data_IF_061689004569
#
_entry.id   IF_061689004569
#
_cell.length_a   1.000
_cell.length_b   1.000
_cell.length_c   1.000
_cell.angle_alpha   90.00
_cell.angle_beta   90.00
_cell.angle_gamma   90.00
#
_symmetry.space_group_name_H-M   'P 1'
#
loop_
_entity.id
_entity.type
_entity.pdbx_description
1 polymer ?
#
# COMPACT_ATOMS: atom_id res chain seq x y z
N UNK A 1 -9.77 -42.40 13.05
CA UNK A 1 -9.86 -41.26 13.71
C UNK A 1 -9.86 -39.35 12.95
N UNK A 2 -8.35 -39.54 12.18
CA UNK A 2 -8.20 -38.65 11.30
C UNK A 2 -9.42 -38.57 10.17
N UNK A 3 -9.41 -39.73 9.58
CA UNK A 3 -11.06 -39.79 8.82
C UNK A 3 -12.15 -39.30 9.23
N UNK A 4 -12.77 -38.42 10.67
CA UNK A 4 -13.61 -38.55 10.95
C UNK A 4 -13.37 -36.34 11.64
N UNK A 5 -11.94 -36.15 11.33
CA UNK A 5 -11.78 -34.84 11.20
C UNK A 5 -12.35 -34.13 10.19
N UNK A 6 -12.50 -32.52 10.14
CA UNK A 6 -12.61 -32.15 9.03
C UNK A 6 -11.39 -31.08 8.75
N UNK A 7 -10.84 -30.83 7.35
CA UNK A 7 -9.99 -29.94 7.06
C UNK A 7 -10.62 -28.32 7.16
N UNK A 8 -10.26 -27.73 8.01
CA UNK A 8 -10.45 -26.37 8.15
C UNK A 8 -9.80 -25.48 8.03
N UNK A 9 -9.98 -24.90 6.70
CA UNK A 9 -8.86 -23.61 6.25
C UNK A 9 -9.36 -22.24 7.39
N UNK A 10 -8.29 -21.31 7.94
CA UNK A 10 -8.90 -20.50 8.77
C UNK A 10 -9.39 -18.99 8.05
N UNK A 11 -10.59 -18.63 8.45
CA UNK A 11 -11.64 -18.09 7.75
C UNK A 11 -10.87 -16.70 8.32
N UNK A 12 -9.92 -16.17 8.87
CA UNK A 12 -8.99 -14.50 9.00
C UNK A 12 -7.69 -14.80 7.76
N UNK A 13 -7.82 -15.66 6.79
CA UNK A 13 -6.98 -16.12 5.60
C UNK A 13 -7.36 -16.34 4.24
N UNK A 14 -6.79 -14.79 3.38
CA UNK A 14 -7.46 -14.38 2.43
C UNK A 14 -6.86 -15.21 1.09
N UNK A 15 -7.38 -16.21 0.43
CA UNK A 15 -7.28 -16.33 -0.70
C UNK A 15 -7.51 -15.83 -2.00
N UNK A 16 -6.71 -15.21 -2.96
CA UNK A 16 -6.63 -14.75 -4.30
C UNK A 16 -6.12 -15.81 -5.16
N UNK A 17 -6.97 -16.39 -6.31
CA UNK A 17 -6.87 -16.63 -7.62
C UNK A 17 -5.54 -15.93 -8.90
N UNK A 18 -4.78 -15.92 -8.86
CA UNK A 18 -3.23 -16.11 -9.63
C UNK A 18 -3.63 -16.97 -11.38
N UNK A 19 -3.51 -15.70 -11.94
CA UNK A 19 -2.98 -16.69 -13.35
C UNK A 19 -1.95 -17.70 -13.62
N UNK A 20 -0.62 -18.02 -12.68
CA UNK A 20 0.31 -18.53 -12.92
C UNK A 20 0.41 -19.44 -11.93
N UNK A 21 -0.12 -18.60 -10.39
CA UNK A 21 -0.02 -19.23 -9.07
C UNK A 21 -1.01 -18.36 -8.48
N UNK A 22 -1.36 -18.82 -7.33
CA UNK A 22 -2.33 -18.58 -6.32
C UNK A 22 -1.37 -17.54 -5.51
N UNK A 23 -2.14 -16.91 -4.65
CA UNK A 23 -1.54 -16.33 -3.29
C UNK A 23 -2.61 -16.47 -1.82
N UNK A 24 -1.97 -16.29 -0.33
CA UNK A 24 -2.68 -16.76 0.58
C UNK A 24 -2.10 -15.53 1.22
N UNK A 25 -2.70 -14.81 1.77
CA UNK A 25 -2.77 -13.10 2.46
C UNK A 25 -3.08 -13.75 4.03
N UNK A 26 -1.94 -13.28 4.54
CA UNK A 26 -2.67 -13.23 6.43
C UNK A 26 -2.51 -11.77 6.71
N UNK A 27 -2.91 -10.89 6.75
CA UNK A 27 -3.38 -9.98 7.01
C UNK A 27 -2.90 -9.68 8.75
N UNK A 28 -3.13 -10.25 9.53
CA UNK A 28 -2.61 -10.04 10.84
C UNK A 28 -0.92 -9.92 11.49
N UNK A 29 -0.48 -11.04 10.34
CA UNK A 29 0.85 -11.04 10.40
C UNK A 29 1.82 -10.27 9.04
N UNK A 30 1.03 -9.79 8.30
CA UNK A 30 2.01 -9.15 7.39
C UNK A 30 2.40 -9.55 6.16
N UNK A 31 1.54 -11.01 5.91
CA UNK A 31 2.65 -11.91 4.90
C UNK A 31 1.61 -12.77 4.14
N UNK A 32 2.32 -12.92 3.09
CA UNK A 32 1.92 -13.32 1.52
C UNK A 32 2.86 -14.56 1.53
N UNK A 33 2.04 -15.47 1.04
CA UNK A 33 2.60 -17.13 0.83
C UNK A 33 2.44 -17.19 -0.72
N UNK A 34 3.08 -17.71 -1.85
CA UNK A 34 2.36 -18.18 -3.05
C UNK A 34 2.21 -19.28 -2.67
N UNK A 35 1.55 -20.21 -3.77
CA UNK A 35 1.09 -21.32 -4.08
C UNK A 35 0.43 -21.66 -5.30
N UNK A 36 0.79 -22.80 -5.72
CA UNK A 36 -0.15 -23.39 -6.50
C UNK A 36 -1.35 -23.43 -6.87
N UNK A 37 -1.70 -23.25 -8.14
CA UNK A 37 -3.39 -23.17 -8.45
C UNK A 37 -4.24 -24.33 -7.88
N UNK A 38 -3.23 -25.26 -7.48
CA UNK A 38 -4.16 -26.76 -7.49
C UNK A 38 -4.48 -26.46 -5.75
N UNK A 39 -3.47 -25.96 -5.09
CA UNK A 39 -3.73 -25.86 -3.61
C UNK A 39 -4.75 -24.50 -3.26
N UNK A 40 -4.92 -23.78 -4.46
CA UNK A 40 -6.54 -23.13 -4.07
C UNK A 40 -7.42 -23.90 -4.43
N UNK A 41 -7.79 -24.38 -5.86
CA UNK A 41 -8.17 -25.35 -6.25
C UNK A 41 -9.19 -26.46 -5.02
N UNK A 42 -8.07 -27.01 -4.24
CA UNK A 42 -8.19 -27.76 -2.76
C UNK A 42 -9.18 -27.25 -1.99
N UNK A 43 -8.93 -25.86 -1.30
CA UNK A 43 -9.43 -25.04 -0.27
C UNK A 43 -10.45 -24.90 -0.67
N UNK A 44 -11.06 -24.25 -2.05
CA UNK A 44 -12.13 -24.11 -2.12
C UNK A 44 -13.09 -25.27 -2.41
N UNK A 45 -12.69 -26.24 -2.59
CA UNK A 45 -13.74 -27.77 -3.17
C UNK A 45 -13.56 -28.45 -1.60
N UNK A 46 -13.15 -28.41 -0.84
CA UNK A 46 -12.79 -29.12 0.26
C UNK A 46 -13.15 -28.65 1.79
N UNK A 47 -13.02 -27.46 1.68
CA UNK A 47 -12.85 -26.68 2.99
C UNK A 47 -14.40 -26.75 3.80
N UNK A 48 -14.24 -27.18 5.49
CA UNK A 48 -15.49 -27.57 6.09
C UNK A 48 -15.85 -29.00 5.86
N UNK A 49 -15.12 -29.85 4.79
CA UNK A 49 -15.33 -31.10 4.72
C UNK A 49 -14.82 -32.15 5.37
N UNK A 50 -15.41 -33.09 5.89
CA UNK A 50 -14.30 -34.52 6.75
C UNK A 50 -12.99 -35.05 5.41
N UNK A 51 -12.02 -35.33 6.26
CA UNK A 51 -11.26 -35.97 5.53
C UNK A 51 -11.96 -37.27 4.71
N UNK A 52 -12.55 -38.09 5.47
CA UNK A 52 -12.85 -39.45 4.64
C UNK A 52 -13.93 -39.00 3.58
N UNK A 53 -14.32 -38.07 3.46
CA UNK A 53 -15.06 -37.10 2.48
C UNK A 53 -14.28 -37.01 0.87
N UNK A 54 -12.88 -36.27 1.45
CA UNK A 54 -11.88 -35.31 0.79
C UNK A 54 -11.51 -36.70 -0.26
N UNK A 55 -10.75 -37.59 0.91
CA UNK A 55 -10.20 -38.97 0.22
C UNK A 55 -11.13 -39.98 -0.98
N UNK A 56 -12.16 -39.81 -0.54
CA UNK A 56 -13.20 -40.23 -1.77
C UNK A 56 -13.33 -39.84 -2.65
N UNK A 57 -13.14 -38.57 -2.84
CA UNK A 57 -14.16 -37.37 -4.23
C UNK A 57 -12.26 -36.73 -4.75
N UNK A 58 -11.65 -36.68 -4.24
CA UNK A 58 -10.26 -36.15 -4.79
C UNK A 58 -10.18 -37.05 -6.24
N UNK A 59 -10.17 -36.89 -7.34
CA UNK A 59 -9.64 -37.52 -8.07
C UNK A 59 -8.36 -37.51 -9.01
N UNK A 60 -7.31 -37.13 -8.04
CA UNK A 60 -5.92 -37.09 -8.04
C UNK A 60 -5.62 -38.28 -6.86
N UNK A 61 -4.10 -38.54 -7.00
CA UNK A 61 -4.00 -40.21 -6.33
C UNK A 61 -4.06 -39.45 -4.61
N UNK A 62 -4.16 -40.34 -4.01
CA UNK A 62 -4.68 -40.52 -2.26
C UNK A 62 -3.59 -39.87 -2.00
N UNK A 63 -2.17 -39.83 -2.22
CA UNK A 63 -1.18 -39.13 -1.90
C UNK A 63 -0.59 -37.52 -1.94
N UNK A 64 -1.44 -37.09 -3.07
CA UNK A 64 -1.85 -35.46 -3.61
C UNK A 64 -2.91 -35.13 -2.14
N UNK A 65 -3.63 -35.38 -2.15
CA UNK A 65 -4.43 -35.36 -0.81
C UNK A 65 -4.23 -34.63 0.63
N UNK A 66 -3.50 -36.25 0.72
CA UNK A 66 -2.42 -35.77 1.92
C UNK A 66 -1.26 -35.02 2.14
N UNK A 67 -0.63 -35.00 1.01
CA UNK A 67 0.27 -33.91 1.28
C UNK A 67 -0.46 -32.50 1.02
N UNK A 68 -1.31 -32.07 -0.03
CA UNK A 68 -2.05 -30.81 0.40
C UNK A 68 -2.53 -30.52 1.79
N UNK A 69 -3.10 -31.27 2.56
CA UNK A 69 -3.73 -31.22 3.77
C UNK A 69 -2.07 -30.87 4.54
N UNK A 70 -1.44 -31.68 4.62
CA UNK A 70 -0.19 -31.61 5.08
C UNK A 70 0.56 -30.37 5.29
N UNK A 71 0.69 -29.68 3.85
CA UNK A 71 1.22 -28.50 3.55
C UNK A 71 0.37 -27.24 4.62
N UNK A 72 -0.88 -27.42 4.41
CA UNK A 72 -1.42 -26.01 4.89
C UNK A 72 -1.52 -26.79 6.65
N UNK A 73 -1.56 -27.38 7.37
CA UNK A 73 -1.50 -27.61 8.49
C UNK A 73 -0.42 -27.45 8.95
N UNK A 74 0.64 -27.55 8.46
CA UNK A 74 2.16 -27.20 8.80
C UNK A 74 2.54 -25.96 8.54
N UNK A 75 2.16 -25.05 7.46
CA UNK A 75 1.90 -23.67 7.14
C UNK A 75 0.91 -22.99 8.33
N UNK A 76 0.44 -23.61 9.01
CA UNK A 76 -0.69 -23.47 10.18
C UNK A 76 -1.94 -22.14 9.28
N UNK A 77 -2.11 -22.65 8.37
CA UNK A 77 -3.51 -22.23 7.43
C UNK A 77 -4.76 -22.62 7.26
N UNK A 78 -4.32 -23.88 8.00
CA UNK A 78 -5.79 -24.61 8.55
C UNK A 78 -5.44 -25.85 9.39
N UNK A 79 -5.93 -26.18 10.11
CA UNK A 79 -6.47 -27.24 11.31
C UNK A 79 -7.36 -28.50 10.86
N UNK A 80 -6.96 -29.60 11.77
CA UNK A 80 -8.28 -30.74 11.24
C UNK A 80 -8.98 -30.56 12.43
N UNK A 81 -9.71 -30.05 12.39
CA UNK A 81 -11.35 -30.32 13.83
C UNK A 81 -12.33 -30.98 14.05
N UNK A 82 -13.25 -30.71 14.42
CA UNK A 82 -14.25 -31.71 14.59
C UNK A 82 -15.73 -30.56 14.20
N UNK A 83 -17.00 -30.66 14.02
CA UNK A 83 -18.33 -29.98 13.15
C UNK A 83 -18.56 -28.52 14.65
N UNK A 84 -17.99 -28.95 16.19
CA UNK A 84 -18.04 -27.87 17.01
C UNK A 84 -16.89 -26.54 16.19
N UNK A 85 -15.84 -27.11 16.07
CA UNK A 85 -14.86 -26.04 15.64
C UNK A 85 -15.25 -25.51 13.88
N UNK A 86 -16.01 -26.06 13.65
CA UNK A 86 -16.73 -25.69 11.96
C UNK A 86 -17.84 -24.61 11.88
N UNK A 87 -18.47 -24.53 13.50
CA UNK A 87 -19.67 -24.02 14.14
C UNK A 87 -19.32 -22.54 14.88
N UNK A 88 -17.57 -22.48 15.52
CA UNK A 88 -16.82 -21.64 15.85
C UNK A 88 -16.27 -20.49 15.02
N UNK A 89 -16.12 -21.43 13.84
CA UNK A 89 -15.81 -20.91 12.66
C UNK A 89 -16.57 -20.10 11.99
N UNK A 90 -16.25 -18.62 12.79
CA UNK A 90 -17.18 -17.67 12.33
C UNK A 90 -16.56 -16.38 10.76
N UNK A 91 -17.31 -16.39 9.90
CA UNK A 91 -17.05 -15.89 8.75
C UNK A 91 -16.57 -14.34 9.53
N UNK A 92 -14.86 -14.07 8.59
CA UNK A 92 -14.47 -12.45 8.62
C UNK A 92 -14.58 -11.66 7.52
N UNK A 93 -15.67 -10.46 8.12
CA UNK A 93 -15.91 -9.91 7.56
C UNK A 93 -14.73 -8.62 6.93
N UNK A 94 -14.29 -8.82 5.57
CA UNK A 94 -13.77 -7.43 5.07
C UNK A 94 -13.96 -6.62 5.28
N UNK A 95 -14.63 -5.88 6.01
CA UNK A 95 -15.37 -4.32 6.24
C UNK A 95 -13.80 -3.10 5.98
N UNK A 96 -13.76 -2.46 5.00
CA UNK A 96 -13.16 -1.36 5.16
C UNK A 96 -14.18 -0.35 5.16
N UNK A 97 -13.33 0.35 6.73
CA UNK A 97 -14.35 2.11 6.44
C UNK A 97 -12.82 2.38 7.00
N UNK A 98 -12.76 3.85 6.74
CA UNK A 98 -11.61 4.97 6.71
C UNK A 98 -12.15 6.01 7.62
N UNK A 99 -11.71 7.06 8.35
CA UNK A 99 -12.48 8.05 8.66
C UNK A 99 -12.42 9.63 7.84
N UNK A 100 -11.62 9.35 6.95
CA UNK A 100 -11.11 10.72 5.84
C UNK A 100 -11.95 10.61 5.26
N UNK A 101 -13.19 11.68 4.37
CA UNK A 101 -13.89 12.01 2.85
C UNK A 101 -12.67 11.58 1.87
N UNK A 102 -11.51 12.48 1.98
CA UNK A 102 -10.51 12.05 1.09
C UNK A 102 -9.09 11.95 1.94
N UNK A 103 -8.41 10.99 1.76
CA UNK A 103 -7.43 10.24 2.49
C UNK A 103 -6.18 11.15 1.91
N UNK A 104 -5.87 11.13 0.76
CA UNK A 104 -5.02 10.95 -0.41
C UNK A 104 -5.04 12.77 -1.33
N UNK A 105 -4.04 13.55 -0.97
CA UNK A 105 -4.12 14.32 -2.00
C UNK A 105 -2.63 14.90 -2.80
N UNK A 106 -2.92 14.96 -4.19
CA UNK A 106 -1.35 15.27 -4.77
C UNK A 106 -1.86 16.72 -5.70
N UNK A 107 -0.36 17.03 -5.33
CA UNK A 107 -0.37 18.44 -5.85
C UNK A 107 0.57 18.69 -7.04
N UNK A 108 0.44 18.68 -8.31
CA UNK A 108 1.95 18.97 -9.33
C UNK A 108 1.58 20.38 -9.46
N UNK A 109 2.68 20.79 -9.09
CA UNK A 109 2.43 22.27 -9.06
C UNK A 109 4.19 22.50 -10.15
N UNK A 110 3.62 23.23 -11.12
CA UNK A 110 4.24 23.82 -12.16
C UNK A 110 4.09 25.86 -12.08
N UNK A 111 4.10 26.24 -11.43
CA UNK A 111 3.80 27.70 -10.94
C UNK A 111 2.00 28.48 -11.85
N UNK A 112 1.64 27.35 -12.08
CA UNK A 112 0.04 28.47 -12.47
C UNK A 112 -0.91 28.91 -11.79
N UNK A 113 -0.36 28.61 -10.47
CA UNK A 113 -1.44 29.16 -9.55
C UNK A 113 -0.74 28.72 -7.77
N UNK A 114 -1.68 29.23 -7.09
CA UNK A 114 -1.03 29.68 -5.53
C UNK A 114 -0.67 28.48 -4.61
N UNK A 115 0.04 27.84 -4.57
CA UNK A 115 0.25 26.85 -3.52
C UNK A 115 -0.35 26.96 -1.91
N UNK A 116 -0.48 27.78 -1.57
CA UNK A 116 -1.26 28.49 0.14
C UNK A 116 -2.57 28.36 -0.38
N UNK A 117 -2.97 28.60 -1.69
CA UNK A 117 -4.68 28.33 -1.50
C UNK A 117 -4.89 26.76 -2.24
N UNK A 118 -4.17 25.73 -2.58
CA UNK A 118 -4.23 24.98 -2.65
C UNK A 118 -4.16 23.96 -1.31
N UNK A 119 -2.97 24.25 -0.68
CA UNK A 119 -2.75 23.58 1.27
C UNK A 119 -4.11 24.49 1.85
N UNK A 120 -5.27 25.52 1.77
CA UNK A 120 -6.04 25.92 2.65
C UNK A 120 -7.34 24.74 2.49
N UNK A 121 -7.12 24.82 0.53
CA UNK A 121 -8.27 23.33 0.19
C UNK A 121 -8.23 22.18 0.77
N UNK A 122 -7.08 21.65 0.42
CA UNK A 122 -6.59 20.52 1.37
C UNK A 122 -6.70 20.45 2.84
N UNK A 123 -6.66 21.51 3.56
CA UNK A 123 -7.02 21.50 5.29
C UNK A 123 -8.49 21.35 5.60
N UNK A 124 -9.13 22.72 4.46
CA UNK A 124 -10.53 22.44 4.68
C UNK A 124 -11.62 21.27 4.18
N UNK A 125 -11.00 20.21 3.91
CA UNK A 125 -11.60 19.31 3.21
C UNK A 125 -11.17 17.98 4.05
N UNK A 126 -9.86 18.32 5.31
CA UNK A 126 -9.30 17.50 6.58
C UNK A 126 -8.44 16.42 6.12
N UNK A 127 -8.27 16.36 4.37
CA UNK A 127 -7.15 15.41 4.51
C UNK A 127 -5.81 15.50 4.90
N UNK A 128 -5.34 14.16 5.23
CA UNK A 128 -4.31 13.42 6.13
C UNK A 128 -3.18 13.81 5.57
N UNK A 129 -2.61 13.08 4.09
CA UNK A 129 -1.69 13.09 3.80
C UNK A 129 -1.69 13.56 1.99
N UNK A 130 -0.68 14.69 2.09
CA UNK A 130 0.00 15.45 0.78
C UNK A 130 0.83 14.93 -0.05
N UNK A 131 0.67 14.86 -1.24
CA UNK A 131 1.95 14.80 -1.99
C UNK A 131 2.15 15.68 -3.07
N UNK A 132 3.52 16.69 -2.59
CA UNK A 132 3.56 17.70 -3.49
C UNK A 132 4.52 17.20 -4.57
N UNK A 133 4.10 17.50 -5.98
CA UNK A 133 5.24 17.15 -6.68
C UNK A 133 5.46 18.77 -7.71
N UNK A 134 7.13 19.36 -7.24
CA UNK A 134 7.15 20.32 -7.95
C UNK A 134 8.07 20.24 -8.94
N UNK A 135 7.72 20.87 -10.11
CA UNK A 135 8.63 20.14 -11.17
C UNK A 135 9.09 21.41 -11.53
N UNK A 136 10.30 21.09 -12.69
CA UNK A 136 11.50 21.61 -12.96
C UNK A 136 11.47 23.29 -13.50
N UNK A 137 10.68 23.47 -14.09
CA UNK A 137 10.17 24.55 -14.61
C UNK A 137 10.03 25.60 -13.59
N UNK A 138 9.62 25.45 -12.24
CA UNK A 138 9.75 26.06 -10.96
C UNK A 138 10.83 26.22 -9.74
N UNK A 139 11.57 25.38 -9.92
CA UNK A 139 12.00 24.92 -9.00
C UNK A 139 13.64 25.34 -9.24
N UNK A 140 13.58 27.27 -8.26
CA UNK A 140 14.43 27.85 -8.52
C UNK A 140 15.03 28.67 -7.11
N UNK A 141 15.81 28.52 -6.40
CA UNK A 141 16.96 29.39 -5.41
C UNK A 141 15.54 30.24 -4.67
N UNK A 142 14.93 31.49 -5.61
CA UNK A 142 13.95 32.06 -4.72
C UNK A 142 12.63 31.33 -4.91
N UNK A 143 12.39 30.42 -5.36
CA UNK A 143 10.77 29.62 -5.50
C UNK A 143 11.47 28.74 -4.08
N UNK A 144 12.37 28.19 -3.77
CA UNK A 144 12.79 27.36 -2.26
C UNK A 144 12.18 28.37 -1.34
N UNK A 145 12.73 29.31 -1.18
CA UNK A 145 12.47 30.81 0.58
C UNK A 145 10.92 30.62 0.19
N UNK A 146 10.26 31.31 -0.87
CA UNK A 146 8.77 30.95 -1.13
C UNK A 146 8.05 29.56 -0.44
N UNK A 147 8.39 28.71 -0.86
CA UNK A 147 7.94 27.21 -0.65
C UNK A 147 8.43 26.80 0.53
N UNK A 148 9.16 27.31 1.49
CA UNK A 148 9.73 27.23 3.10
C UNK A 148 8.90 27.76 3.62
N UNK A 149 7.89 29.30 3.42
CA UNK A 149 7.43 30.31 3.93
C UNK A 149 5.90 29.61 3.73
N UNK A 150 5.40 29.05 2.91
CA UNK A 150 4.12 28.44 2.61
C UNK A 150 4.10 26.97 3.44
N UNK A 151 5.24 26.42 4.03
CA UNK A 151 5.22 24.78 4.95
C UNK A 151 4.90 25.86 5.97
N UNK A 152 5.00 26.30 6.28
CA UNK A 152 4.54 27.06 8.17
C UNK A 152 3.41 26.36 8.41
N UNK A 153 2.01 27.29 6.88
CA UNK A 153 0.69 26.55 7.18
C UNK A 153 0.54 25.50 7.98
N UNK A 154 1.07 24.34 7.62
CA UNK A 154 1.06 23.08 7.81
C UNK A 154 1.04 22.32 9.58
N UNK A 155 1.76 23.61 10.04
CA UNK A 155 2.16 23.70 11.27
C UNK A 155 0.85 23.38 12.21
N UNK A 156 -0.51 23.88 11.60
CA UNK A 156 -1.82 23.73 12.41
C UNK A 156 -2.90 23.50 11.39
N UNK A 157 -2.22 22.61 10.44
CA UNK A 157 -3.01 22.31 9.78
C UNK A 157 -3.96 20.53 9.69
N UNK A 158 -4.65 19.90 8.78
CA UNK A 158 -5.21 18.88 9.42
C UNK A 158 -4.08 17.45 8.34
N UNK A 159 -3.01 18.22 7.62
CA UNK A 159 -2.38 17.93 6.80
C UNK A 159 -0.83 16.96 7.78
N UNK A 160 -1.04 15.54 8.01
CA UNK A 160 -0.29 15.23 8.89
C UNK A 160 0.79 14.67 8.18
N UNK A 161 0.88 14.35 7.19
CA UNK A 161 2.30 13.68 6.39
C UNK A 161 2.26 14.09 5.12
N UNK A 162 3.20 14.63 5.22
CA UNK A 162 3.60 15.66 3.72
C UNK A 162 4.99 14.60 2.97
N UNK A 163 4.58 14.05 1.53
CA UNK A 163 5.61 13.87 0.85
C UNK A 163 5.63 14.55 -0.48
N UNK A 164 7.32 14.98 -1.16
CA UNK A 164 7.78 15.89 -1.72
C UNK A 164 8.52 15.39 -2.67
N UNK A 165 8.14 15.74 -3.40
CA UNK A 165 8.98 15.30 -5.30
C UNK A 165 9.50 17.09 -5.32
N UNK A 166 10.86 16.57 -5.96
CA UNK A 166 11.25 17.88 -6.24
C UNK A 166 12.67 17.57 -7.14
N UNK A 167 13.16 18.16 -8.19
CA UNK A 167 14.26 18.09 -8.87
C UNK A 167 15.53 17.94 -8.49
N UNK A 168 16.31 17.28 -8.45
CA UNK A 168 17.54 17.40 -8.03
C UNK A 168 18.45 18.34 -9.15
N UNK A 169 19.46 18.65 -8.39
CA UNK A 169 19.96 19.92 -8.93
C UNK A 169 21.65 20.03 -8.67
N UNK A 170 22.22 20.29 -7.29
CA UNK A 170 23.56 19.88 -6.44
C UNK A 170 23.50 19.05 -5.37
N UNK A 171 24.20 18.46 -5.09
CA UNK A 171 24.33 17.78 -3.46
C UNK A 171 24.56 18.56 -2.48
N UNK A 172 25.18 19.83 -2.40
CA UNK A 172 25.15 20.93 -1.36
C UNK A 172 24.34 21.92 -1.32
N UNK A 173 23.54 22.23 -2.11
CA UNK A 173 22.29 22.85 -2.30
C UNK A 173 21.04 22.25 -1.58
N UNK A 174 21.21 21.22 -2.24
CA UNK A 174 20.09 20.02 -2.12
C UNK A 174 20.12 19.96 -0.51
N UNK A 175 21.10 19.56 0.11
CA UNK A 175 22.02 19.70 1.65
C UNK A 175 21.12 20.91 1.95
N UNK A 176 21.40 21.91 2.05
CA UNK A 176 20.87 23.02 2.73
C UNK A 176 19.66 22.91 2.88
N UNK A 177 18.73 22.90 1.41
CA UNK A 177 17.28 22.89 1.03
C UNK A 177 16.17 22.03 2.41
N UNK A 178 17.09 20.50 2.30
CA UNK A 178 17.02 19.33 2.99
C UNK A 178 17.05 19.75 4.69
N UNK A 179 17.98 20.31 5.03
CA UNK A 179 18.21 20.84 6.32
C UNK A 179 17.01 21.67 6.38
N UNK A 180 16.39 23.06 6.16
CA UNK A 180 15.57 23.33 6.38
C UNK A 180 14.16 22.46 6.19
N UNK A 181 13.57 21.89 5.00
CA UNK A 181 12.42 21.56 5.58
C UNK A 181 12.14 20.49 6.39
N UNK A 182 13.42 19.71 6.71
CA UNK A 182 13.09 18.61 7.30
C UNK A 182 13.14 19.23 9.27
N UNK A 183 13.01 20.37 9.33
CA UNK A 183 12.50 21.24 10.67
C UNK A 183 10.98 20.99 10.54
N UNK A 184 10.22 20.81 9.64
CA UNK A 184 8.86 20.13 9.54
C UNK A 184 8.55 19.26 9.71
N UNK A 185 8.50 18.70 10.75
CA UNK A 185 8.05 17.00 11.07
C UNK A 185 7.00 16.39 10.45
N UNK A 186 5.90 17.68 9.51
CA UNK A 186 5.17 16.87 8.51
C UNK A 186 5.71 16.31 7.32
N UNK A 187 6.98 16.61 6.43
CA UNK A 187 7.57 16.44 6.06
C UNK A 187 8.44 15.07 6.10
N UNK A 188 7.62 13.77 5.68
CA UNK A 188 8.66 12.28 6.01
C UNK A 188 9.17 12.19 4.88
N UNK A 189 8.66 12.20 3.95
CA UNK A 189 9.16 11.66 2.68
C UNK A 189 10.08 12.38 1.77
N UNK A 190 11.06 12.84 1.33
CA UNK A 190 11.30 13.76 0.37
C UNK A 190 12.04 12.72 -1.06
N UNK A 191 12.12 13.29 -2.01
CA UNK A 191 12.70 12.60 -3.35
C UNK A 191 12.99 13.50 -4.18
N UNK A 192 14.19 13.45 -4.29
CA UNK A 192 15.11 14.40 -5.16
C UNK A 192 15.12 12.78 -6.84
N UNK A 193 14.14 13.52 -7.16
CA UNK A 193 14.45 13.22 -8.88
C UNK A 193 15.23 13.40 -9.86
N UNK A 194 15.15 12.78 -11.07
CA UNK A 194 16.89 13.18 -11.62
C UNK A 194 18.18 13.04 -11.85
N UNK A 195 18.42 12.16 -10.00
CA UNK A 195 19.86 12.64 -9.69
C UNK A 195 21.07 11.77 -10.38
N UNK A 196 22.10 12.21 -10.35
CA UNK A 196 22.91 10.94 -11.09
C UNK A 196 23.21 9.53 -10.32
N UNK A 197 23.00 9.33 -9.22
CA UNK A 197 22.68 8.18 -8.77
C UNK A 197 21.30 7.86 -7.76
N UNK A 198 20.90 6.43 -7.44
CA UNK A 198 19.90 6.31 -6.70
C UNK A 198 20.25 6.35 -5.60
N UNK A 199 19.94 6.42 -4.59
CA UNK A 199 20.75 6.50 -2.81
C UNK A 199 19.06 6.77 -2.13
N UNK A 200 19.73 6.17 -0.81
CA UNK A 200 18.59 6.46 0.38
C UNK A 200 19.54 6.91 1.75
N UNK A 201 18.76 7.83 1.98
CA UNK A 201 19.45 8.25 3.36
C UNK A 201 17.69 8.60 4.30
N UNK A 202 18.30 8.73 5.35
CA UNK A 202 17.14 9.14 6.84
C UNK A 202 18.27 10.30 7.00
N UNK A 203 17.20 11.69 7.37
CA UNK A 203 17.64 13.09 7.92
C UNK A 203 16.29 13.12 8.93
N UNK A 204 16.67 13.14 9.89
CA UNK A 204 16.26 13.05 11.53
C UNK A 204 14.43 12.32 10.85
N UNK A 205 13.64 12.64 11.15
CA UNK A 205 12.45 11.75 11.00
C UNK A 205 11.67 11.79 9.60
N UNK A 206 12.56 12.60 8.30
CA UNK A 206 12.22 12.07 6.94
C UNK A 206 12.85 11.02 6.09
N UNK A 207 12.40 10.54 5.45
CA UNK A 207 12.91 9.35 4.87
C UNK A 207 13.45 10.37 3.38
N UNK A 208 14.44 9.78 2.77
CA UNK A 208 15.09 10.54 1.84
C UNK A 208 15.42 10.01 0.72
N UNK A 209 15.19 10.03 -0.68
CA UNK A 209 15.46 9.47 -1.55
C UNK A 209 15.95 10.09 -2.79
N UNK A 210 16.96 9.65 -3.17
CA UNK A 210 17.28 10.32 -4.65
C UNK A 210 17.23 8.33 -5.74
N UNK A 211 16.79 8.97 -6.90
CA UNK A 211 15.96 8.21 -7.64
C UNK A 211 16.52 8.78 -8.90
N UNK A 212 17.14 8.41 -10.09
CA UNK A 212 17.63 8.61 -11.47
C UNK A 212 16.22 8.61 -12.23
N UNK A 213 14.98 7.70 -11.87
CA UNK A 213 14.25 8.50 -12.51
C UNK A 213 13.84 9.71 -12.55
N UNK A 214 13.25 10.05 -13.76
CA UNK A 214 12.61 11.50 -14.23
C UNK A 214 11.06 11.73 -13.92
N UNK A 215 10.32 12.91 -13.36
CA UNK A 215 9.56 12.82 -13.03
C UNK A 215 8.76 14.41 -13.27
N UNK A 216 8.72 14.45 -15.22
CA UNK A 216 8.84 15.98 -15.79
C UNK A 216 7.21 15.69 -16.04
N UNK A 217 6.46 15.00 -15.75
CA UNK A 217 4.71 15.07 -15.92
C UNK A 217 3.97 14.48 -14.83
N UNK A 218 2.41 14.66 -14.96
CA UNK A 218 1.62 13.71 -13.92
C UNK A 218 1.48 12.51 -14.54
N UNK A 219 1.60 12.26 -15.81
CA UNK A 219 1.45 10.91 -16.36
C UNK A 219 2.28 9.54 -16.09
N UNK A 220 3.35 9.54 -14.80
CA UNK A 220 3.66 8.92 -14.26
C UNK A 220 3.20 8.20 -13.36
N UNK A 221 1.62 8.27 -13.28
CA UNK A 221 1.41 7.02 -12.54
C UNK A 221 1.65 5.51 -13.08
N UNK A 222 2.09 4.61 -11.80
CA UNK A 222 1.96 3.14 -12.66
C UNK A 222 3.34 2.73 -12.51
N UNK A 223 4.44 3.53 -12.20
CA UNK A 223 5.48 2.26 -11.96
C UNK A 223 5.24 0.83 -10.62
N UNK A 224 4.95 -0.13 -11.25
CA UNK A 224 4.85 -1.02 -10.03
C UNK A 224 6.22 -2.12 -10.12
N UNK A 225 6.12 -2.12 -9.09
CA UNK A 225 7.43 -3.03 -8.69
C UNK A 225 6.79 -3.97 -7.37
N UNK A 226 7.93 -4.78 -7.45
CA UNK A 226 7.70 -5.74 -6.77
C UNK A 226 8.03 -5.32 -4.64
N UNK A 227 8.93 -4.15 -4.63
CA UNK A 227 8.72 -3.56 -3.34
C UNK A 227 7.99 -2.70 -2.68
N UNK A 228 6.76 -2.30 -3.78
CA UNK A 228 5.64 -1.45 -3.54
C UNK A 228 4.80 -2.40 -3.22
N UNK A 229 4.97 -3.76 -3.08
CA UNK A 229 3.51 -4.63 -2.75
C UNK A 229 4.35 -4.44 -0.85
N UNK A 230 3.10 -3.35 -0.40
CA UNK A 230 3.48 -3.72 1.43
C UNK A 230 1.98 -4.55 1.57
N UNK A 231 2.01 -5.14 2.34
CA UNK A 231 1.17 -5.57 3.24
C UNK A 231 0.64 -5.32 3.88
N UNK A 232 -0.77 -4.13 3.85
CA UNK A 232 -1.16 -3.51 4.61
C UNK A 232 -3.00 -4.32 4.61
N UNK A 233 -3.54 -4.68 5.61
CA UNK A 233 -4.97 -5.06 6.26
C UNK A 233 -5.72 -3.89 5.55
N UNK A 234 -5.37 -2.72 5.68
CA UNK A 234 -6.16 -1.49 5.36
C UNK A 234 -6.04 -1.62 3.64
N UNK A 235 -4.87 -1.34 3.42
CA UNK A 235 -4.90 -1.53 1.71
C UNK A 235 -5.76 -2.67 1.16
N UNK A 236 -5.37 -3.76 1.79
CA UNK A 236 -6.09 -5.11 1.59
C UNK A 236 -7.55 -5.21 1.63
N UNK A 237 -8.02 -4.58 2.43
CA UNK A 237 -9.31 -4.44 2.55
C UNK A 237 -9.81 -3.36 2.07
N UNK A 238 -9.25 -2.34 1.65
CA UNK A 238 -9.92 -1.16 0.81
C UNK A 238 -9.80 -2.01 -0.84
N UNK A 239 -8.78 -2.95 -0.75
CA UNK A 239 -9.11 -3.34 -2.52
C UNK A 239 -10.34 -4.37 -2.85
N UNK A 240 -10.58 -4.80 -1.79
CA UNK A 240 -11.92 -5.21 -2.05
C UNK A 240 -13.24 -4.82 -2.07
N UNK A 241 -13.34 -3.96 -1.82
CA UNK A 241 -14.37 -2.53 -1.98
C UNK A 241 -14.13 -1.65 -2.94
N UNK A 242 -13.09 -0.98 -3.17
CA UNK A 242 -12.63 -0.01 -4.32
C UNK A 242 -11.17 -0.19 -4.93
N UNK A 243 -11.41 -0.03 -6.04
CA UNK A 243 -9.69 0.45 -6.66
C UNK A 243 -8.70 1.86 -5.69
N UNK A 244 -7.70 0.58 -5.00
CA UNK A 244 -7.40 1.35 -4.14
C UNK A 244 -5.62 2.14 -4.48
N UNK A 245 -5.69 2.60 -6.08
CA UNK A 245 -5.09 3.44 -6.62
C UNK A 245 -5.77 5.01 -6.56
N UNK A 246 -7.12 4.82 -6.35
CA UNK A 246 -7.99 6.29 -6.77
C UNK A 246 -8.62 5.98 -5.62
N UNK A 247 -9.55 5.41 -4.59
CA UNK A 247 -10.44 5.44 -3.78
C UNK A 247 -9.47 6.76 -2.95
N UNK A 248 -10.63 7.45 -2.69
CA UNK A 248 -10.44 8.62 -1.68
C UNK A 248 -9.69 9.47 -1.57
N UNK A 249 -8.85 9.06 -3.60
CA UNK A 249 -8.08 10.47 -3.84
C UNK A 249 -8.16 11.70 -4.04
N UNK A 250 -7.77 12.43 -4.21
CA UNK A 250 -8.00 13.99 -4.94
C UNK A 250 -6.58 14.52 -5.68
N UNK A 251 -6.82 14.98 -6.90
CA UNK A 251 -5.25 15.95 -7.39
C UNK A 251 -5.60 17.18 -7.63
N UNK A 252 -4.56 17.75 -7.80
CA UNK A 252 -4.79 19.21 -8.83
C UNK A 252 -3.35 19.17 -9.58
N UNK A 253 -3.61 18.90 -10.47
CA UNK A 253 -2.77 19.23 -11.79
C UNK A 253 -2.09 20.11 -11.88
N UNK A 254 -1.09 20.18 -12.53
CA UNK A 254 -0.22 21.36 -13.25
C UNK A 254 -0.79 22.57 -13.57
N UNK A 255 -1.96 22.75 -14.29
CA UNK A 255 -2.95 23.78 -14.93
C UNK A 255 -3.84 24.27 -13.37
N UNK A 256 -3.86 23.84 -12.10
CA UNK A 256 -4.95 23.73 -11.29
C UNK A 256 -6.09 23.49 -11.50
N UNK A 257 -6.40 22.18 -12.51
CA UNK A 257 -7.70 21.56 -11.85
C UNK A 257 -8.13 20.50 -11.37
N UNK A 258 -8.94 20.59 -11.08
CA UNK A 258 -9.21 19.01 -10.09
C UNK A 258 -9.57 17.77 -10.76
#
# INVERSE_FOLDING_TARGET
MESEKHFIFFDNLILVKGFTSSIIIDPHNFDIDCIPNYLYDFVKKFNKKQIGYINSNHSDSEFLTEDAIRFFVNKNFAFLGNKLDIQLSTSFELSYDAPYLIENGIIDYCGEFKLSTAFDQFDKIGCPFLQLRIFPSVFKPDFIDHLLNDFIVFEKSSVRFIELFVPFFDKRANGGFLAEIVKNNRIRVVVFYSAPESNFDQVGAAKVFWTTENYESEKMCGQVGMGYFSINPNAVFESYHHNSCLNRKISIDAQGNI
#
